data_IF_220399640369
#
_entry.id   IF_220399640369
#
_cell.length_a   1.000
_cell.length_b   1.000
_cell.length_c   1.000
_cell.angle_alpha   90.00
_cell.angle_beta   90.00
_cell.angle_gamma   90.00
#
_symmetry.space_group_name_H-M   'P 1'
#
loop_
_entity.id
_entity.type
_entity.pdbx_description
1 polymer ?
#
# COMPACT_ATOMS: atom_id res chain seq x y z
N UNK A 1 -9.27 -6.03 -12.72
CA UNK A 1 -8.16 -6.03 -11.70
C UNK A 1 -8.30 -6.66 -10.40
N UNK A 2 -7.42 -7.51 -9.94
CA UNK A 2 -7.53 -8.32 -9.07
C UNK A 2 -6.89 -7.58 -7.67
N UNK A 3 -7.40 -7.37 -6.62
CA UNK A 3 -7.05 -6.86 -5.67
C UNK A 3 -7.05 -8.36 -4.11
N UNK A 4 -6.13 -8.03 -3.69
CA UNK A 4 -5.57 -9.26 -2.79
C UNK A 4 -5.47 -8.63 -1.40
N UNK A 5 -5.96 -8.39 -0.48
CA UNK A 5 -6.07 -7.44 0.98
C UNK A 5 -5.80 -8.52 2.20
N UNK A 6 -5.05 -8.18 3.17
CA UNK A 6 -4.22 -8.60 4.27
C UNK A 6 -3.96 -7.69 4.99
N UNK A 7 -4.00 -8.42 6.48
CA UNK A 7 -3.30 -7.06 7.64
C UNK A 7 -2.12 -7.32 7.40
N UNK A 8 -1.35 -8.28 7.20
CA UNK A 8 0.23 -8.89 6.77
C UNK A 8 0.35 -9.78 8.07
N UNK A 9 0.33 -9.35 8.97
CA UNK A 9 0.85 -9.76 10.35
C UNK A 9 1.41 -11.56 10.33
N UNK A 10 1.03 -12.57 9.45
CA UNK A 10 0.79 -13.96 9.09
C UNK A 10 2.02 -13.83 8.59
N UNK A 11 2.47 -12.88 7.59
CA UNK A 11 4.01 -12.85 6.17
C UNK A 11 5.06 -12.53 7.02
N UNK A 12 5.10 -12.16 7.75
CA UNK A 12 6.72 -12.00 8.84
C UNK A 12 7.52 -10.77 7.66
N UNK A 13 6.20 -9.62 7.44
CA UNK A 13 6.87 -8.71 6.78
C UNK A 13 7.47 -7.58 7.61
N UNK A 14 7.69 -7.76 8.81
CA UNK A 14 8.65 -7.00 9.96
C UNK A 14 9.84 -7.67 9.56
N UNK A 15 10.38 -8.63 8.49
CA UNK A 15 11.93 -9.03 8.58
C UNK A 15 11.89 -9.43 6.81
N UNK A 16 10.77 -9.19 5.88
CA UNK A 16 11.04 -9.72 4.45
C UNK A 16 9.67 -10.18 3.82
N UNK A 17 10.19 -9.59 2.67
CA UNK A 17 8.43 -9.26 1.76
C UNK A 17 8.53 -10.51 1.31
N UNK A 18 8.88 -11.49 1.33
CA UNK A 18 9.40 -13.07 0.39
C UNK A 18 7.30 -13.44 0.68
N UNK A 19 7.33 -13.75 2.02
CA UNK A 19 5.73 -14.50 1.80
C UNK A 19 4.61 -13.69 1.74
N UNK A 20 4.75 -12.56 1.75
CA UNK A 20 3.66 -11.29 1.33
C UNK A 20 3.57 -11.75 -0.04
N UNK A 21 4.75 -11.82 -1.05
CA UNK A 21 5.19 -11.40 -2.27
C UNK A 21 4.53 -13.33 -3.31
N UNK A 22 4.91 -14.01 -2.54
CA UNK A 22 4.49 -15.35 -3.12
C UNK A 22 2.91 -15.34 -2.95
N UNK A 23 2.13 -15.14 -1.57
CA UNK A 23 0.82 -15.26 -1.33
C UNK A 23 0.35 -14.25 -2.74
N UNK A 24 0.48 -13.09 -2.66
CA UNK A 24 0.07 -12.17 -4.12
C UNK A 24 0.31 -12.79 -5.36
N UNK A 25 1.37 -13.23 -5.61
CA UNK A 25 1.81 -14.16 -6.87
C UNK A 25 0.77 -14.83 -6.55
N UNK A 26 0.55 -16.05 -6.37
CA UNK A 26 -0.36 -17.35 -5.95
C UNK A 26 -2.01 -16.47 -6.69
N UNK A 27 -2.06 -15.56 -5.76
CA UNK A 27 -3.53 -14.98 -6.01
C UNK A 27 -4.11 -14.26 -7.05
N UNK A 28 -2.95 -13.86 -8.22
CA UNK A 28 -2.48 -13.34 -9.49
C UNK A 28 -3.15 -11.94 -9.08
N UNK A 29 -2.57 -11.27 -7.97
CA UNK A 29 -2.82 -9.76 -7.70
C UNK A 29 -2.24 -8.63 -8.50
N UNK A 30 -3.14 -7.92 -9.01
CA UNK A 30 -2.55 -6.40 -10.04
C UNK A 30 -2.46 -5.25 -8.68
N UNK A 31 -3.33 -5.74 -7.52
CA UNK A 31 -2.69 -4.70 -6.55
C UNK A 31 -2.71 -5.50 -4.77
N UNK A 32 -2.09 -5.66 -3.93
CA UNK A 32 -1.76 -6.41 -2.75
C UNK A 32 -1.79 -4.87 -1.30
N UNK A 33 -2.67 -5.01 -0.61
CA UNK A 33 -3.27 -3.87 0.26
C UNK A 33 -2.85 -4.84 1.72
N UNK A 34 -2.18 -4.04 2.45
CA UNK A 34 -1.51 -4.86 3.73
C UNK A 34 -1.21 -3.57 4.61
N UNK A 35 -1.54 -3.61 5.50
CA UNK A 35 -0.92 -3.40 6.95
C UNK A 35 -0.05 -3.82 7.56
N UNK A 36 -0.62 -3.73 9.50
CA UNK A 36 0.44 -3.97 10.44
C UNK A 36 1.24 -3.07 10.63
N UNK A 37 2.49 -2.62 9.68
CA UNK A 37 3.67 -1.93 10.11
C UNK A 37 3.48 -0.57 10.35
N UNK A 38 1.86 -0.40 10.44
CA UNK A 38 1.43 1.58 10.01
C UNK A 38 2.73 2.13 9.75
N UNK A 39 3.22 1.57 8.45
CA UNK A 39 3.85 2.91 7.60
C UNK A 39 3.56 2.45 6.18
N UNK A 40 3.41 4.35 5.66
CA UNK A 40 2.69 4.79 4.36
C UNK A 40 3.80 4.39 3.26
N UNK A 41 3.57 3.40 2.41
CA UNK A 41 4.07 3.12 1.22
C UNK A 41 3.23 2.62 0.08
N UNK A 42 4.10 2.64 -1.08
CA UNK A 42 3.39 2.06 -2.28
C UNK A 42 4.70 1.76 -3.07
N UNK A 43 4.67 0.69 -3.59
CA UNK A 43 5.83 -0.13 -4.31
C UNK A 43 5.15 -1.51 -5.66
N UNK A 44 5.73 -1.34 -6.13
CA UNK A 44 5.64 -2.68 -7.00
C UNK A 44 6.74 -3.41 -6.97
N UNK A 45 6.35 -4.82 -7.29
CA UNK A 45 6.95 -6.32 -7.97
C UNK A 45 6.63 -7.00 -8.85
N UNK A 46 7.24 -6.82 -9.80
CA UNK A 46 6.60 -7.52 -11.13
C UNK A 46 5.35 -6.73 -11.69
N UNK A 47 4.07 -7.82 -11.55
CA UNK A 47 2.76 -7.07 -11.96
C UNK A 47 2.27 -6.08 -11.03
N UNK A 48 2.25 -6.47 -9.36
CA UNK A 48 1.54 -5.92 -8.40
C UNK A 48 2.30 -4.82 -7.77
N UNK A 49 1.28 -4.21 -7.64
CA UNK A 49 1.16 -3.04 -7.02
C UNK A 49 1.24 -3.04 -5.43
N UNK A 50 1.89 -3.11 -4.46
CA UNK A 50 2.03 -2.96 -2.96
C UNK A 50 1.42 -1.79 -2.22
N UNK A 51 0.77 -2.02 -1.45
CA UNK A 51 0.01 -0.23 -0.99
C UNK A 51 -0.51 -0.53 0.58
N UNK A 52 0.60 0.41 1.39
CA UNK A 52 0.55 0.34 2.83
C UNK A 52 -0.49 1.57 3.16
N UNK A 53 -1.82 1.83 3.36
CA UNK A 53 -2.18 3.18 4.23
C UNK A 53 -1.62 4.04 5.08
N UNK A 54 -0.73 3.83 5.57
CA UNK A 54 -0.25 4.16 6.88
C UNK A 54 -1.19 3.59 8.16
N UNK A 55 -1.15 4.77 9.00
CA UNK A 55 -2.32 4.78 9.76
C UNK A 55 -2.58 5.94 10.53
N UNK A 56 -3.76 5.98 10.71
CA UNK A 56 -4.25 6.98 10.94
C UNK A 56 -4.53 7.59 12.87
N UNK A 57 -4.04 6.51 13.23
CA UNK A 57 -4.26 7.03 14.64
C UNK A 57 -2.60 6.49 15.32
N UNK A 58 -1.58 5.94 14.68
CA UNK A 58 -0.53 5.19 14.80
C UNK A 58 0.76 4.85 14.06
N UNK A 59 1.05 6.25 13.26
CA UNK A 59 2.20 5.98 12.30
C UNK A 59 3.35 6.04 12.80
N UNK A 60 4.28 5.25 11.88
CA UNK A 60 5.47 4.80 11.96
C UNK A 60 6.56 4.93 11.44
N UNK A 61 7.79 4.91 11.37
CA UNK A 61 8.64 5.06 10.53
C UNK A 61 8.49 6.72 9.86
N UNK A 62 9.18 7.03 8.84
CA UNK A 62 9.67 7.74 8.45
C UNK A 62 8.71 9.17 8.58
N UNK A 63 7.09 8.86 8.45
CA UNK A 63 6.25 9.57 8.04
C UNK A 63 5.20 9.50 9.26
N UNK A 64 5.57 10.72 10.07
CA UNK A 64 4.71 11.06 10.83
C UNK A 64 3.01 11.71 11.13
N UNK A 65 2.76 11.66 9.56
CA UNK A 65 1.27 12.37 9.51
C UNK A 65 0.57 10.56 9.89
N UNK A 66 -0.47 11.50 10.23
CA UNK A 66 -1.78 10.13 10.09
C UNK A 66 -2.55 10.55 9.03
N UNK A 67 -2.53 9.12 7.95
CA UNK A 67 -2.87 8.96 7.09
C UNK A 67 -4.30 8.02 6.67
N UNK A 68 -4.64 8.19 5.43
CA UNK A 68 -5.49 7.12 5.26
C UNK A 68 -5.11 7.22 3.49
N UNK A 69 -5.91 6.38 2.65
CA UNK A 69 -5.33 6.11 1.38
C UNK A 69 -6.74 6.33 0.13
N UNK A 70 -6.84 6.87 -1.01
CA UNK A 70 -7.15 6.47 -2.03
C UNK A 70 -6.73 5.85 -2.63
N UNK A 71 -7.18 4.81 -3.62
CA UNK A 71 -6.26 3.98 -4.51
C UNK A 71 -7.46 4.20 -5.58
N UNK A 72 -6.69 4.84 -6.89
CA UNK A 72 -7.50 5.61 -8.30
C UNK A 72 -7.11 4.42 -9.60
N UNK A 73 -7.74 3.43 -10.00
CA UNK A 73 -7.23 2.60 -10.68
C UNK A 73 -8.24 3.03 -12.27
N UNK A 74 -7.45 3.36 -13.48
CA UNK A 74 -8.12 3.63 -15.03
C UNK A 74 -7.50 2.52 -15.63
N UNK A 75 -7.41 3.10 -17.01
CA UNK A 75 -7.58 1.95 -18.03
C UNK A 75 -5.62 2.34 -18.07
N UNK A 76 -4.74 2.91 -17.37
CA UNK A 76 -3.76 3.20 -17.84
C UNK A 76 -2.59 2.94 -16.70
N UNK A 77 -3.41 3.46 -15.12
CA UNK A 77 -2.59 3.73 -14.52
C UNK A 77 -3.35 3.60 -12.97
N UNK A 78 -2.34 3.34 -11.72
CA UNK A 78 -3.02 2.94 -10.26
C UNK A 78 -2.09 4.19 -9.89
N UNK A 79 -3.07 4.71 -9.31
CA UNK A 79 -2.60 5.81 -8.29
C UNK A 79 -2.94 5.70 -7.12
N UNK A 80 -2.33 6.46 -6.16
CA UNK A 80 -2.18 6.01 -5.16
C UNK A 80 -2.20 7.61 -4.27
N UNK A 81 -3.24 8.30 -3.82
CA UNK A 81 -3.32 9.86 -3.05
C UNK A 81 -3.34 9.63 -1.37
N UNK A 82 -2.66 9.60 -0.50
CA UNK A 82 -2.56 9.58 0.67
C UNK A 82 -3.02 11.22 1.53
N UNK A 83 -4.30 11.01 2.27
CA UNK A 83 -5.32 12.07 3.05
C UNK A 83 -4.55 12.69 4.40
N UNK A 84 -4.66 13.30 5.06
CA UNK A 84 -4.55 13.55 6.23
C UNK A 84 -5.59 13.81 7.06
N UNK A 85 -6.23 13.31 8.59
CA UNK A 85 -7.53 13.12 8.89
C UNK A 85 -8.51 14.52 8.79
N UNK A 86 -8.04 16.00 8.40
CA UNK A 86 -8.56 16.84 7.88
C UNK A 86 -9.18 16.70 6.21
N UNK A 87 -9.13 15.32 5.76
CA UNK A 87 -8.84 14.80 4.33
C UNK A 87 -8.25 15.96 3.21
N UNK A 88 -6.91 16.56 3.63
CA UNK A 88 -6.09 17.38 2.62
C UNK A 88 -5.03 16.29 2.13
N UNK A 89 -4.78 17.04 0.57
CA UNK A 89 -4.14 15.53 0.22
C UNK A 89 -2.68 15.75 0.99
N UNK A 90 -1.65 14.82 1.14
CA UNK A 90 -0.65 14.73 1.54
C UNK A 90 0.73 14.32 0.35
N UNK A 91 0.91 15.74 -0.13
CA UNK A 91 1.43 16.30 -1.48
C UNK A 91 3.16 15.38 -1.25
N UNK A 92 3.69 14.92 -0.31
CA UNK A 92 4.62 14.48 -0.21
C UNK A 92 4.92 13.23 -0.92
N UNK A 93 3.45 12.35 -0.97
CA UNK A 93 3.87 11.11 -1.12
C UNK A 93 2.88 10.57 -2.56
N UNK A 94 2.96 10.27 -3.17
CA UNK A 94 1.97 10.45 -4.63
C UNK A 94 2.21 9.64 -5.66
N UNK A 95 2.51 8.14 -5.24
CA UNK A 95 3.07 7.17 -5.69
C UNK A 95 1.71 6.97 -7.12
N UNK A 96 2.66 6.59 -8.39
CA UNK A 96 1.78 6.30 -9.39
C UNK A 96 2.73 5.45 -10.10
N UNK A 97 1.44 4.39 -10.64
CA UNK A 97 2.68 3.27 -11.77
C UNK A 97 1.50 2.49 -13.20
N UNK A 98 2.09 2.65 -14.02
CA UNK A 98 1.78 2.00 -15.26
C UNK A 98 0.84 0.94 -14.55
N UNK A 99 -0.24 0.64 -15.75
CA UNK A 99 -1.02 -0.77 -15.85
C UNK A 99 -0.27 -2.08 -16.27
#
# INVERSE_FOLDING_TARGET
VIIAQTHGHLFGINFTWDKLDLWAQQEDADICLYGHLHVAAAWRNGKTVYINPGSISQPRGPIHEKLYAKVIINDAKIRVEYYTRDHELYSELTPEFER
#
